data_IF_031235299925
#
_entry.id   IF_031235299925
#
_cell.length_a   1.000
_cell.length_b   1.000
_cell.length_c   1.000
_cell.angle_alpha   90.00
_cell.angle_beta   90.00
_cell.angle_gamma   90.00
#
_symmetry.space_group_name_H-M   'P 1'
#
loop_
_entity.id
_entity.type
_entity.pdbx_description
1 polymer ?
#
# COMPACT_ATOMS: atom_id res chain seq x y z
N UNK A 1 3.58 -20.15 2.50
CA UNK A 1 2.12 -20.01 2.24
C UNK A 1 1.54 -18.84 2.54
N UNK A 2 1.42 -18.33 3.78
CA UNK A 2 0.10 -17.87 4.97
C UNK A 2 0.88 -16.54 4.92
N UNK A 3 2.03 -16.47 4.78
CA UNK A 3 3.02 -15.34 5.37
C UNK A 3 3.56 -14.49 3.95
N UNK A 4 3.33 -15.23 3.05
CA UNK A 4 3.94 -14.77 1.19
C UNK A 4 1.91 -14.10 1.04
N UNK A 5 1.28 -14.59 1.32
CA UNK A 5 -0.16 -14.03 1.03
C UNK A 5 -0.90 -13.16 1.94
N UNK A 6 -0.06 -13.20 2.99
CA UNK A 6 -0.58 -11.70 3.78
C UNK A 6 0.13 -10.49 3.33
N UNK A 7 1.24 -10.95 2.89
CA UNK A 7 2.62 -10.00 2.48
C UNK A 7 1.43 -9.41 1.35
N UNK A 8 1.40 -10.16 0.28
CA UNK A 8 0.59 -9.89 -1.03
C UNK A 8 -0.60 -8.74 -0.79
N UNK A 9 -1.70 -9.34 -0.18
CA UNK A 9 -3.20 -8.88 0.49
C UNK A 9 -2.74 -7.46 1.06
N UNK A 10 -1.70 -7.58 2.00
CA UNK A 10 -1.18 -6.26 3.01
C UNK A 10 -1.11 -5.08 2.63
N UNK A 11 0.32 -5.21 1.54
CA UNK A 11 0.60 -4.42 1.10
C UNK A 11 -0.29 -3.99 -0.34
N UNK A 12 -0.81 -5.06 -0.78
CA UNK A 12 -2.09 -4.71 -1.85
C UNK A 12 -2.63 -3.62 -1.33
N UNK A 13 -3.58 -3.39 -0.15
CA UNK A 13 -4.35 -2.64 0.74
C UNK A 13 -3.49 -1.60 0.71
N UNK A 14 -2.35 -1.60 1.06
CA UNK A 14 -1.42 -0.48 2.00
C UNK A 14 -1.53 0.42 0.64
N UNK A 15 -0.85 0.01 -0.48
CA UNK A 15 -0.73 0.67 -1.58
C UNK A 15 -2.37 1.08 -2.45
N UNK A 16 -3.23 0.62 -2.35
CA UNK A 16 -4.46 0.43 -3.11
C UNK A 16 -5.18 1.80 -2.19
N UNK A 17 -5.33 1.98 -0.54
CA UNK A 17 -6.12 2.79 0.06
C UNK A 17 -4.68 4.38 0.16
N UNK A 18 -3.47 4.09 0.40
CA UNK A 18 -2.38 4.89 0.19
C UNK A 18 -2.49 5.62 -0.74
N UNK A 19 -2.50 5.07 -1.96
CA UNK A 19 -2.37 5.71 -3.20
C UNK A 19 -3.64 6.48 -4.20
N UNK A 20 -4.99 5.54 -2.83
CA UNK A 20 -5.93 6.03 -3.84
C UNK A 20 -6.47 7.13 -3.00
N UNK A 21 -5.72 7.84 -2.13
CA UNK A 21 -5.80 9.36 -0.97
C UNK A 21 -4.52 10.14 -2.09
N UNK A 22 -4.20 9.40 -2.54
CA UNK A 22 -2.79 10.36 -3.22
C UNK A 22 -3.75 10.76 -4.77
N UNK A 23 -4.15 9.58 -5.44
CA UNK A 23 -5.05 10.02 -6.80
C UNK A 23 -6.05 10.64 -6.63
N UNK A 24 -7.14 10.49 -5.50
CA UNK A 24 -7.87 11.37 -5.75
C UNK A 24 -7.85 12.67 -4.60
N UNK A 25 -6.30 13.24 -4.65
CA UNK A 25 -6.30 14.34 -4.03
C UNK A 25 -5.64 15.13 -5.81
N UNK A 26 -4.96 14.64 -6.56
CA UNK A 26 -4.22 14.93 -7.15
C UNK A 26 -4.81 15.27 -8.96
N UNK A 27 -5.32 13.82 -9.37
CA UNK A 27 -6.56 13.71 -10.41
C UNK A 27 -7.48 14.75 -10.18
N UNK A 28 -7.61 15.41 -11.24
CA UNK A 28 -8.64 16.06 -11.71
C UNK A 28 -9.64 15.60 -11.63
N UNK A 29 -10.68 16.96 -11.72
CA UNK A 29 -12.72 15.80 -11.49
C UNK A 29 -12.90 14.62 -10.53
N UNK A 30 -11.82 14.60 -10.08
CA UNK A 30 -12.02 13.78 -8.31
C UNK A 30 -12.83 14.70 -7.12
N UNK A 31 -13.15 14.10 -6.25
CA UNK A 31 -13.86 14.96 -5.23
C UNK A 31 -13.07 15.18 -4.03
N UNK A 32 -11.91 14.67 -4.14
CA UNK A 32 -10.67 15.23 -3.22
C UNK A 32 -9.97 15.95 -3.83
N UNK A 33 -10.42 16.49 -4.93
CA UNK A 33 -9.27 17.22 -5.96
C UNK A 33 -8.82 18.73 -5.19
N UNK A 34 -7.22 18.73 -4.87
CA UNK A 34 -7.52 20.08 -4.53
C UNK A 34 -7.69 20.17 -2.75
N UNK A 35 -8.02 19.42 -1.88
CA UNK A 35 -8.36 19.28 -0.60
C UNK A 35 -7.17 19.63 0.83
N UNK A 36 -5.90 18.89 -0.09
CA UNK A 36 -4.80 19.63 0.94
C UNK A 36 -3.74 18.63 1.21
N UNK A 37 -2.85 18.44 2.15
CA UNK A 37 -1.97 17.51 2.57
C UNK A 37 -2.80 16.83 3.75
N UNK A 38 -3.67 17.53 4.51
CA UNK A 38 -3.86 16.63 5.95
C UNK A 38 -4.99 15.43 5.39
N UNK A 39 -5.64 15.32 4.46
CA UNK A 39 -6.08 14.49 3.32
C UNK A 39 -5.15 13.36 3.24
N UNK A 40 -4.20 13.64 2.49
CA UNK A 40 -2.98 12.44 2.17
C UNK A 40 -2.96 11.88 3.41
N UNK A 41 -2.42 12.64 4.18
CA UNK A 41 -1.78 12.09 5.46
C UNK A 41 -2.46 11.43 6.24
N UNK A 42 -3.89 12.02 6.46
CA UNK A 42 -4.53 10.73 7.23
C UNK A 42 -5.17 9.62 6.88
N UNK A 43 -5.20 10.05 5.36
CA UNK A 43 -5.65 8.55 4.63
C UNK A 43 -4.62 7.61 4.56
N UNK A 44 -3.14 8.10 4.14
CA UNK A 44 -2.06 7.37 4.64
C UNK A 44 -2.00 6.46 5.87
N UNK A 45 -2.17 7.18 6.78
CA UNK A 45 -2.26 6.37 8.32
C UNK A 45 -3.04 5.63 8.69
N UNK A 46 -4.67 5.60 7.94
CA UNK A 46 -5.56 4.66 7.99
C UNK A 46 -5.24 3.65 7.28
N UNK A 47 -4.60 4.03 5.80
CA UNK A 47 -4.81 2.59 5.01
C UNK A 47 -3.26 2.04 6.14
N UNK A 48 -2.59 2.34 6.40
CA UNK A 48 -1.38 1.40 6.95
C UNK A 48 -1.82 0.79 8.18
N UNK A 49 -2.75 1.04 9.12
CA UNK A 49 -3.47 0.48 10.09
C UNK A 49 -4.32 -0.40 9.68
N UNK A 50 -5.08 -0.16 8.22
CA UNK A 50 -6.29 -0.92 7.81
C UNK A 50 -5.70 -2.30 7.57
N UNK A 51 -4.29 -1.98 6.41
CA UNK A 51 -3.30 -3.15 6.03
C UNK A 51 -2.74 -4.19 6.71
N UNK A 52 -2.10 -3.54 8.11
CA UNK A 52 -1.51 -4.09 9.17
C UNK A 52 -2.66 -4.96 10.08
N UNK A 53 -3.77 -4.68 10.46
CA UNK A 53 -4.90 -5.64 11.11
C UNK A 53 -4.71 -6.92 10.52
N UNK A 54 -5.79 -6.21 8.66
CA UNK A 54 -5.64 -7.54 8.28
C UNK A 54 -5.07 -8.61 7.92
N UNK A 55 -3.07 -8.51 7.73
CA UNK A 55 -2.32 -9.35 7.56
C UNK A 55 -1.41 -9.27 8.74
N UNK A 56 -1.86 -9.28 9.62
CA UNK A 56 -1.00 -9.16 11.24
C UNK A 56 -1.17 -10.60 11.08
N UNK A 57 -2.56 -11.49 11.07
CA UNK A 57 -2.35 -12.70 11.45
C UNK A 57 -1.78 -13.84 11.03
N UNK A 58 -1.37 -13.46 9.54
CA UNK A 58 -0.71 -14.55 8.75
C UNK A 58 0.93 -13.77 8.57
N UNK A 59 1.01 -12.98 8.76
CA UNK A 59 2.86 -12.45 8.08
C UNK A 59 3.27 -11.20 9.45
N UNK A 60 2.46 -11.73 10.42
CA UNK A 60 3.49 -10.35 11.53
C UNK A 60 3.08 -8.94 10.77
N UNK A 61 2.42 -8.65 9.45
CA UNK A 61 1.80 -7.80 8.51
C UNK A 61 3.45 -6.59 8.88
N UNK A 62 4.78 -7.17 7.88
CA UNK A 62 5.66 -6.42 7.35
C UNK A 62 4.93 -5.20 6.49
N UNK A 63 4.66 -5.96 5.46
CA UNK A 63 4.30 -5.10 4.48
C UNK A 63 5.03 -3.96 3.74
N UNK A 64 6.29 -3.99 4.12
CA UNK A 64 7.25 -3.45 4.02
C UNK A 64 8.78 -4.23 4.14
N UNK A 65 10.05 -3.69 2.78
CA UNK A 65 11.31 -4.46 2.94
C UNK A 65 11.68 -3.91 3.78
N UNK A 66 11.85 -2.72 4.53
CA UNK A 66 13.06 -2.18 5.51
C UNK A 66 12.23 -2.61 6.81
N UNK A 67 11.55 -2.71 6.94
CA UNK A 67 10.49 -3.37 8.00
C UNK A 67 10.94 -4.83 8.06
N UNK A 68 11.40 -6.09 7.16
CA UNK A 68 11.66 -7.00 6.99
C UNK A 68 12.78 -7.29 7.40
N UNK A 69 13.86 -6.69 6.84
CA UNK A 69 14.81 -6.23 7.07
C UNK A 69 15.81 -5.90 8.09
N UNK A 70 14.77 -4.72 9.21
CA UNK A 70 15.25 -4.13 10.13
C UNK A 70 14.71 -5.14 11.41
N UNK A 71 13.77 -6.16 11.23
CA UNK A 71 13.15 -6.90 12.51
C UNK A 71 13.77 -8.40 12.34
N UNK A 72 14.65 -8.93 10.83
CA UNK A 72 15.53 -9.82 10.81
C UNK A 72 17.21 -9.32 11.09
N UNK A 73 17.76 -8.13 11.19
CA UNK A 73 18.95 -7.31 11.70
C UNK A 73 19.04 -7.31 12.97
N UNK A 74 17.62 -7.19 13.87
CA UNK A 74 17.67 -7.18 15.20
C UNK A 74 17.06 -8.59 15.97
N UNK A 75 17.29 -9.48 14.75
CA UNK A 75 16.47 -11.21 15.62
C UNK A 75 15.55 -11.03 15.89
N UNK A 76 14.64 -10.11 15.39
CA UNK A 76 13.10 -10.31 15.74
C UNK A 76 12.28 -11.31 14.47
N UNK A 77 12.93 -11.27 13.46
CA UNK A 77 12.32 -12.33 12.46
C UNK A 77 13.20 -13.34 11.98
N UNK A 78 12.68 -14.48 12.13
CA UNK A 78 14.33 -15.34 11.45
C UNK A 78 13.03 -16.54 10.46
N UNK A 79 11.71 -15.55 9.46
CA UNK A 79 11.12 -16.47 8.48
C UNK A 79 12.33 -15.70 7.02
N UNK A 80 11.63 -15.84 6.40
CA UNK A 80 12.20 -15.83 4.49
C UNK A 80 12.39 -14.97 4.13
N UNK A 81 13.20 -14.04 4.19
CA UNK A 81 13.57 -12.73 3.60
C UNK A 81 12.34 -12.31 1.88
N UNK A 82 13.29 -13.74 1.55
CA UNK A 82 12.91 -13.40 -0.11
C UNK A 82 11.21 -13.66 -0.51
N UNK A 83 10.75 -14.14 0.59
CA UNK A 83 8.82 -14.43 0.63
C UNK A 83 8.35 -13.29 0.81
N UNK A 84 8.58 -12.43 1.60
CA UNK A 84 8.14 -11.72 2.23
C UNK A 84 8.59 -10.20 1.06
N UNK A 85 9.31 -10.34 0.26
CA UNK A 85 9.83 -9.37 -0.63
C UNK A 85 8.90 -9.57 -1.26
N UNK A 86 9.00 -10.73 -1.99
CA UNK A 86 8.15 -10.99 -3.44
C UNK A 86 6.78 -10.80 -2.92
N UNK A 87 6.65 -11.35 -2.02
CA UNK A 87 5.23 -10.95 -1.75
C UNK A 87 4.57 -9.50 -1.64
N UNK A 88 5.81 -8.55 -1.02
CA UNK A 88 5.37 -6.99 -1.06
C UNK A 88 5.28 -6.34 -2.31
N UNK A 89 6.35 -6.82 -2.92
CA UNK A 89 6.37 -6.29 -4.48
C UNK A 89 5.25 -6.66 -5.62
N UNK A 90 4.25 -7.76 -4.93
CA UNK A 90 3.31 -8.47 -5.73
C UNK A 90 2.56 -7.64 -4.96
N UNK A 91 2.10 -7.85 -4.29
CA UNK A 91 1.02 -6.75 -3.88
C UNK A 91 1.11 -5.44 -3.96
N UNK A 92 2.13 -4.39 -3.88
CA UNK A 92 2.33 -3.32 -4.24
C UNK A 92 1.91 -2.72 -5.54
N UNK A 93 2.14 -4.03 -6.60
CA UNK A 93 2.09 -3.65 -8.29
C UNK A 93 0.48 -4.41 -8.14
N UNK A 94 -0.19 -4.80 -7.46
CA UNK A 94 -1.52 -4.68 -7.94
C UNK A 94 -2.22 -4.10 -7.15
N UNK A 95 -1.80 -3.54 -5.90
CA UNK A 95 -2.53 -2.07 -5.41
C UNK A 95 -2.71 -0.85 -6.51
N UNK A 96 -1.20 -0.79 -7.04
CA UNK A 96 -0.94 0.71 -7.84
C UNK A 96 -1.87 0.01 -9.06
N UNK A 97 -1.88 -1.52 -9.56
CA UNK A 97 -2.90 -1.21 -11.11
C UNK A 97 -4.56 -1.15 -10.45
N UNK A 98 -4.92 -1.57 -9.12
CA UNK A 98 -5.97 -1.21 -8.92
C UNK A 98 -6.37 0.55 -8.84
N UNK A 99 -5.51 0.86 -8.36
CA UNK A 99 -5.74 2.59 -8.41
C UNK A 99 -5.86 3.27 -9.49
N UNK A 100 -4.49 2.56 -10.65
CA UNK A 100 -4.82 3.06 -12.26
C UNK A 100 -6.31 2.48 -12.40
N UNK A 101 -6.69 1.42 -12.76
CA UNK A 101 -8.31 1.30 -12.63
C UNK A 101 -9.15 2.07 -12.46
N UNK A 102 -9.33 2.10 -10.85
CA UNK A 102 -10.33 2.68 -10.25
C UNK A 102 -10.51 4.41 -10.30
N UNK A 103 -8.79 4.95 -10.96
CA UNK A 103 -9.53 6.40 -11.42
C UNK A 103 -9.23 6.67 -12.47
N UNK A 104 -9.29 5.37 -13.56
CA UNK A 104 -9.15 5.62 -14.79
C UNK A 104 -9.45 6.86 -15.57
N UNK A 105 -10.69 6.94 -15.53
CA UNK A 105 -11.21 8.44 -16.41
C UNK A 105 -10.52 10.08 -15.76
N UNK A 106 -10.11 9.76 -14.97
CA UNK A 106 -9.40 11.06 -14.10
C UNK A 106 -7.87 11.33 -14.69
N UNK A 107 -7.16 9.85 -15.36
CA UNK A 107 -6.05 10.17 -15.42
C UNK A 107 -5.96 10.80 -16.81
N UNK A 108 -7.34 10.60 -17.39
CA UNK A 108 -7.12 11.61 -19.16
C UNK A 108 -7.51 13.20 -19.23
N UNK A 109 -8.26 13.18 -18.23
CA UNK A 109 -8.77 14.55 -17.63
C UNK A 109 -7.76 15.47 -16.65
N UNK A 110 -6.56 15.06 -16.06
CA UNK A 110 -5.45 15.25 -15.50
C UNK A 110 -4.52 16.03 -16.90
N UNK A 111 -4.06 17.21 -16.77
CA UNK A 111 -3.01 17.52 -17.23
C UNK A 111 -1.77 17.40 -16.64
N UNK A 112 -0.45 17.25 -17.53
CA UNK A 112 0.09 16.41 -16.79
C UNK A 112 1.16 18.24 -16.11
N UNK A 113 2.17 18.33 -15.06
CA UNK A 113 2.42 19.34 -14.46
C UNK A 113 3.69 19.66 -15.16
#
# INVERSE_FOLDING_TARGET
>A
MKEFVGEIFGTALLILFGNGVVANQLLGKTKGNGTGWMLITTGWGLAVALAAYSASRYSGAHLNPAVTLGLYAIGQFDGSIPTYLIGQMIGAMIGAVLVWVTYFPHWRETEDL
#
